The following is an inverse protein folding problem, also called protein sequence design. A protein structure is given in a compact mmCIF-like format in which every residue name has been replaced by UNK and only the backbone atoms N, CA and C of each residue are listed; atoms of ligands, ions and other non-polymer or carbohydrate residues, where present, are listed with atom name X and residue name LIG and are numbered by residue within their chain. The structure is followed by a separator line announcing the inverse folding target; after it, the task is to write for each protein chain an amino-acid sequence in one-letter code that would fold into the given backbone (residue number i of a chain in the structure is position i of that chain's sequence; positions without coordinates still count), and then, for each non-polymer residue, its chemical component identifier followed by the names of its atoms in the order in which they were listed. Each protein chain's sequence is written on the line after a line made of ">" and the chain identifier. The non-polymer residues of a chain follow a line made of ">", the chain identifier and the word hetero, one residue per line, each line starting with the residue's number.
data_IF_991817295202
#
_entry.id   IF_991817295202
#
_cell.length_a   1.000
_cell.length_b   1.000
_cell.length_c   1.000
_cell.angle_alpha   90.00
_cell.angle_beta   90.00
_cell.angle_gamma   90.00
#
_symmetry.space_group_name_H-M   'P 1'
#
loop_
_entity.id
_entity.type
_entity.pdbx_description
1 polymer ?
#
# COMPACT_ATOMS: atom_id res chain seq x y z
N UNK A 1 -6.24 -2.06 -11.47
CA UNK A 1 -5.73 -1.81 -12.40
C UNK A 1 -5.10 -3.50 -12.13
N UNK A 2 -4.28 -3.54 -13.60
CA UNK A 2 -3.80 -5.08 -13.86
C UNK A 2 -2.39 -5.03 -13.08
N UNK A 3 -1.69 -6.22 -13.32
CA UNK A 3 -0.16 -6.35 -12.55
C UNK A 3 0.53 -5.61 -13.30
N UNK A 4 0.65 -5.27 -14.69
CA UNK A 4 1.92 -5.01 -15.35
C UNK A 4 1.28 -3.10 -15.40
N UNK A 5 0.43 -2.59 -15.04
CA UNK A 5 0.27 -1.16 -14.61
C UNK A 5 0.64 -0.83 -12.60
N UNK A 6 0.72 -2.18 -12.38
CA UNK A 6 1.60 -2.04 -11.11
C UNK A 6 2.87 -2.15 -10.97
N UNK A 7 3.19 -3.33 -12.10
CA UNK A 7 4.93 -3.22 -11.96
C UNK A 7 5.29 -1.86 -12.93
N UNK A 8 4.63 -1.11 -13.42
CA UNK A 8 5.00 -0.02 -14.15
C UNK A 8 5.44 1.34 -12.98
N UNK A 9 3.96 1.07 -12.61
CA UNK A 9 4.16 2.08 -11.44
C UNK A 9 5.49 2.00 -10.86
N UNK A 10 5.50 1.12 -9.85
CA UNK A 10 6.53 0.58 -8.77
C UNK A 10 8.17 0.41 -9.96
N UNK A 11 7.97 0.23 -10.87
CA UNK A 11 9.42 0.92 -11.29
C UNK A 11 9.70 2.06 -11.61
N UNK A 12 8.83 2.91 -11.81
CA UNK A 12 9.01 4.61 -12.29
C UNK A 12 9.23 4.98 -10.55
N UNK A 13 8.78 4.37 -9.56
CA UNK A 13 9.24 4.80 -8.15
C UNK A 13 10.35 4.22 -7.94
N UNK A 14 11.02 3.46 -7.92
CA UNK A 14 12.29 2.57 -7.81
C UNK A 14 13.16 3.61 -8.70
N UNK A 15 13.03 3.65 -9.87
CA UNK A 15 13.62 4.31 -10.79
C UNK A 15 14.15 5.93 -9.95
N UNK A 16 13.41 6.83 -9.68
CA UNK A 16 14.08 7.82 -8.91
C UNK A 16 14.50 7.46 -7.45
N UNK A 17 14.24 6.42 -6.69
CA UNK A 17 14.59 6.25 -5.85
C UNK A 17 14.18 6.77 -4.15
N UNK A 18 12.23 6.22 -4.91
CA UNK A 18 11.49 6.42 -3.81
C UNK A 18 11.46 5.40 -2.88
N UNK A 19 11.24 5.34 -1.58
CA UNK A 19 10.96 4.60 -0.80
C UNK A 19 9.62 4.03 -0.87
N UNK A 20 8.99 3.12 -0.99
CA UNK A 20 7.73 2.70 -0.27
C UNK A 20 7.32 1.24 0.28
N UNK A 21 6.46 1.01 0.39
CA UNK A 21 5.41 -0.33 1.08
C UNK A 21 3.82 -0.47 0.23
N UNK A 22 3.74 -1.30 -0.35
CA UNK A 22 2.82 -1.88 -1.12
C UNK A 22 1.50 -1.92 0.10
N UNK A 23 0.53 -1.68 0.21
CA UNK A 23 -0.55 -1.78 1.11
C UNK A 23 -1.82 -2.62 0.48
N UNK A 24 -3.00 -2.52 1.24
CA UNK A 24 -4.35 -2.77 0.66
C UNK A 24 -4.14 -4.09 -0.20
N UNK A 25 -5.02 -3.98 -1.38
CA UNK A 25 -5.80 -5.06 -1.67
C UNK A 25 -4.53 -6.09 -2.69
N UNK A 26 -3.54 -5.10 -3.26
CA UNK A 26 -1.99 -5.24 -3.89
C UNK A 26 -1.07 -6.19 -2.90
N UNK A 27 -0.95 -5.32 -1.61
CA UNK A 27 -0.15 -5.48 -0.54
C UNK A 27 -1.09 -7.45 0.33
N UNK A 28 -1.77 -7.82 0.20
CA UNK A 28 -2.39 -8.70 0.52
C UNK A 28 -2.08 -9.92 -0.85
N UNK A 29 -1.73 -9.58 -1.85
CA UNK A 29 -1.78 -10.48 -3.07
C UNK A 29 -0.02 -10.34 -3.25
N UNK A 30 0.79 -9.43 -2.50
CA UNK A 30 2.01 -9.69 -2.43
C UNK A 30 2.48 -10.87 -1.52
N UNK A 31 1.87 -10.53 -0.09
CA UNK A 31 2.11 -11.48 1.26
C UNK A 31 1.72 -12.80 0.57
N UNK A 32 0.44 -13.28 -0.29
CA UNK A 32 -0.09 -14.25 -0.54
C UNK A 32 0.76 -15.20 -1.57
N UNK A 33 2.00 -14.15 -2.59
CA UNK A 33 2.53 -14.49 -3.70
C UNK A 33 1.66 -14.68 -4.86
N UNK A 34 0.10 -14.20 -5.26
CA UNK A 34 -0.61 -14.55 -6.25
C UNK A 34 -1.86 -13.71 -5.95
N UNK A 35 -2.51 -13.34 -7.37
CA UNK A 35 -3.26 -12.24 -7.64
C UNK A 35 -4.20 -12.95 -6.99
N UNK A 36 -5.07 -12.44 -6.20
CA UNK A 36 -6.52 -13.24 -5.27
C UNK A 36 -7.49 -12.62 -6.46
N UNK A 37 -7.57 -11.29 -7.05
CA UNK A 37 -8.88 -10.50 -7.60
C UNK A 37 -8.01 -9.56 -8.17
N UNK A 38 -9.04 -8.80 -9.42
CA UNK A 38 -9.28 -7.51 -9.80
C UNK A 38 -9.19 -6.86 -8.74
N UNK A 39 -7.92 -5.61 -8.88
CA UNK A 39 -8.10 -4.27 -7.84
C UNK A 39 -8.49 -3.15 -8.86
N UNK A 40 -8.95 -2.16 -8.43
CA UNK A 40 -9.27 -0.79 -9.04
C UNK A 40 -8.15 0.30 -8.93
N UNK A 41 -7.52 0.30 -7.84
CA UNK A 41 -6.20 1.11 -7.41
C UNK A 41 -5.48 -0.06 -7.36
N UNK A 42 -3.75 0.47 -6.85
CA UNK A 42 -3.02 0.44 -5.71
C UNK A 42 -2.44 1.19 -4.76
N UNK A 43 -3.04 0.72 -3.82
CA UNK A 43 -2.36 1.58 -2.27
C UNK A 43 -0.96 1.54 -2.09
N UNK A 44 0.02 2.55 -1.67
CA UNK A 44 1.28 2.56 -1.44
C UNK A 44 1.77 3.64 -0.11
N UNK A 45 2.11 3.03 0.66
CA UNK A 45 2.90 4.04 2.05
C UNK A 45 4.12 4.55 1.47
N UNK A 46 4.29 5.78 1.62
CA UNK A 46 5.22 6.51 1.14
C UNK A 46 5.67 8.09 1.96
N UNK A 47 6.39 8.54 1.53
CA UNK A 47 7.11 9.48 2.45
C UNK A 47 6.12 10.86 2.23
N UNK A 48 5.57 12.00 2.82
CA UNK A 48 4.98 12.86 2.61
C UNK A 48 5.92 14.06 1.78
N UNK A 49 7.06 13.56 1.76
CA UNK A 49 8.35 14.59 1.58
C UNK A 49 8.54 14.24 0.02
N UNK A 50 8.23 13.44 -0.24
CA UNK A 50 8.45 12.54 -1.50
C UNK A 50 7.33 12.94 -2.96
N UNK A 51 6.11 13.37 -2.67
CA UNK A 51 5.10 13.50 -3.00
C UNK A 51 5.32 14.64 -4.59
N UNK A 52 5.62 15.58 -4.17
CA UNK A 52 6.54 16.45 -5.35
C UNK A 52 7.46 15.81 -6.41
N UNK A 53 8.24 14.83 -6.09
CA UNK A 53 9.26 13.53 -6.62
C UNK A 53 8.49 12.06 -7.56
N UNK A 54 7.22 12.06 -6.44
CA UNK A 54 6.82 11.09 -7.02
C UNK A 54 5.57 11.63 -8.04
N UNK A 55 4.84 12.81 -8.56
CA UNK A 55 3.98 13.21 -9.21
C UNK A 55 5.05 13.52 -10.74
N UNK A 56 6.27 14.04 -10.51
CA UNK A 56 6.95 13.45 -11.58
C UNK A 56 7.42 12.70 -12.17
N UNK A 57 7.25 11.41 -11.24
CA UNK A 57 7.87 10.09 -11.95
C UNK A 57 6.41 9.40 -12.91
N UNK A 58 5.29 9.82 -12.28
CA UNK A 58 4.09 9.56 -12.41
C UNK A 58 3.58 10.74 -13.49
N UNK A 59 3.99 10.85 -14.62
CA UNK A 59 3.54 12.50 -14.93
C UNK A 59 1.71 12.45 -16.23
N UNK A 60 1.36 11.07 -15.53
CA UNK A 60 0.16 10.69 -16.59
C UNK A 60 -1.27 10.44 -15.41
N UNK A 61 -0.42 10.81 -14.32
CA UNK A 61 -1.07 10.77 -13.20
C UNK A 61 -1.25 11.85 -12.47
N UNK A 62 -2.79 13.06 -11.80
CA UNK A 62 -3.12 14.19 -11.59
C UNK A 62 -3.24 13.33 -10.05
N UNK A 63 -3.77 14.54 -9.06
CA UNK A 63 -4.59 15.14 -7.72
C UNK A 63 -6.04 14.78 -8.31
N UNK A 64 -6.88 13.99 -7.51
CA UNK A 64 -8.29 14.22 -7.36
C UNK A 64 -9.23 14.36 -6.20
N UNK A 65 -8.59 14.47 -5.55
CA UNK A 65 -8.76 14.79 -4.20
C UNK A 65 -7.48 15.56 -3.16
N UNK A 66 -7.87 16.62 -2.12
CA UNK A 66 -6.51 16.46 -1.44
C UNK A 66 -7.77 16.72 0.04
N UNK A 67 -8.86 16.10 -0.09
CA UNK A 67 -9.57 16.26 1.21
C UNK A 67 -9.28 15.53 2.36
N UNK A 68 -8.58 14.88 2.64
CA UNK A 68 -7.47 13.71 3.62
C UNK A 68 -6.26 14.28 3.48
N UNK A 69 -5.53 15.24 2.62
CA UNK A 69 -4.31 16.01 2.76
C UNK A 69 -4.19 16.10 4.44
N UNK A 70 -2.76 16.06 5.01
CA UNK A 70 -1.87 15.43 4.51
C UNK A 70 -1.98 13.67 4.62
N UNK A 71 -2.86 13.46 4.95
CA UNK A 71 -2.75 11.65 5.47
C UNK A 71 -2.84 10.96 4.44
N UNK A 72 -3.71 11.36 2.85
CA UNK A 72 -3.56 10.72 1.99
C UNK A 72 -3.84 11.28 0.59
N UNK A 73 -2.82 10.79 -0.82
CA UNK A 73 -3.47 11.87 -1.82
C UNK A 73 -3.55 10.75 -2.81
N UNK A 74 -5.32 10.85 -3.40
CA UNK A 74 -5.16 9.99 -4.50
C UNK A 74 -4.87 10.89 -6.01
N UNK A 75 -4.15 9.33 -6.51
CA UNK A 75 -3.53 10.05 -7.97
C UNK A 75 -4.68 9.11 -9.07
N UNK A 76 -4.68 10.17 -9.85
CA UNK A 76 -5.21 9.03 -11.31
C UNK A 76 -4.95 9.25 -12.31
N UNK A 77 -5.04 8.41 -13.57
CA UNK A 77 -5.13 9.33 -14.82
C UNK A 77 -6.18 8.77 -15.35
N UNK A 78 -6.11 9.11 -16.81
CA UNK A 78 -7.05 9.62 -18.37
C UNK A 78 -7.63 7.91 -17.92
N UNK A 79 -7.06 6.87 -17.86
CA UNK A 79 -7.28 5.63 -18.13
C UNK A 79 -8.48 4.73 -16.77
N UNK A 80 -8.48 5.60 -16.18
CA UNK A 80 -8.91 5.70 -14.33
C UNK A 80 -7.99 4.41 -13.66
N UNK A 81 -6.69 4.50 -13.90
CA UNK A 81 -5.92 3.78 -13.52
C UNK A 81 -5.63 4.70 -11.97
N UNK A 82 -6.13 4.09 -10.91
CA UNK A 82 -6.01 5.31 -9.77
C UNK A 82 -4.28 4.05 -8.38
N UNK A 83 -3.96 5.56 -7.60
CA UNK A 83 -2.62 4.83 -6.73
C UNK A 83 -2.85 5.76 -5.80
N UNK A 84 -3.45 5.29 -4.71
CA UNK A 84 -3.60 6.14 -3.33
C UNK A 84 -2.32 5.79 -2.29
N UNK A 85 -1.99 7.10 -2.25
CA UNK A 85 -0.90 7.17 -1.35
C UNK A 85 -1.21 7.52 0.34
N UNK A 86 -0.98 6.69 0.72
CA UNK A 86 -1.12 6.70 2.56
C UNK A 86 0.56 7.60 3.01
N UNK A 87 0.11 8.76 3.69
CA UNK A 87 1.20 10.06 3.35
C UNK A 87 2.18 9.32 4.98
N UNK A 88 3.34 9.43 4.98
CA UNK A 88 3.85 9.74 6.05
C UNK A 88 5.06 10.51 6.44
N UNK A 89 5.31 10.86 7.40
CA UNK A 89 6.60 11.70 7.97
C UNK A 89 7.22 11.20 8.52
N UNK A 90 8.67 10.70 8.45
CA UNK A 90 9.79 10.50 10.06
C UNK A 90 10.28 11.43 10.76
N UNK A 91 10.09 11.12 11.93
CA UNK A 91 10.50 11.71 12.92
C UNK A 91 11.96 11.82 13.19
N UNK A 92 12.76 12.35 13.67
CA UNK A 92 14.32 12.43 13.70
C UNK A 92 14.96 10.84 15.19
N UNK A 93 13.57 10.48 15.52
CA UNK A 93 13.98 9.48 16.04
C UNK A 93 13.57 7.97 14.98
N UNK A 94 13.67 8.73 13.66
CA UNK A 94 13.28 7.44 12.63
C UNK A 94 11.48 6.47 12.79
N UNK A 95 10.93 7.14 13.97
CA UNK A 95 9.36 6.81 13.62
C UNK A 95 8.47 7.23 12.50
N UNK A 96 7.70 6.20 11.93
CA UNK A 96 7.31 6.79 10.93
C UNK A 96 5.42 7.14 11.14
N UNK A 97 4.94 8.45 11.16
CA UNK A 97 3.71 8.99 11.77
C UNK A 97 3.10 9.45 10.37
N UNK A 98 1.91 9.60 10.58
CA UNK A 98 0.94 9.48 9.50
C UNK A 98 -0.52 10.80 10.39
N UNK A 99 -0.53 11.99 9.83
CA UNK A 99 -1.26 13.29 9.90
C UNK A 99 -2.45 12.27 9.33
N UNK A 100 -3.43 12.46 10.08
CA UNK A 100 -5.00 12.37 9.53
C UNK A 100 -5.37 13.33 10.00
N UNK A 101 -7.47 13.70 9.79
CA UNK A 101 -7.85 14.34 9.41
C UNK A 101 -8.10 14.68 11.17
N UNK A 102 -8.20 16.05 11.58
CA UNK A 102 -8.79 16.49 12.90
C UNK A 102 -7.68 16.40 13.87
N UNK A 103 -6.24 16.34 13.42
CA UNK A 103 -5.01 16.43 14.24
C UNK A 103 -4.72 14.97 14.76
N UNK A 104 -5.54 13.89 14.28
CA UNK A 104 -5.13 12.77 14.88
C UNK A 104 -3.90 12.06 14.12
N UNK A 105 -2.82 11.70 15.21
CA UNK A 105 -1.69 11.06 14.42
C UNK A 105 -1.90 9.39 14.32
N UNK A 106 -1.58 8.75 13.41
CA UNK A 106 -1.15 7.27 13.61
C UNK A 106 0.49 6.91 13.54
N UNK A 107 0.44 5.83 14.33
CA UNK A 107 2.55 5.73 14.24
C UNK A 107 2.15 4.16 13.38
N UNK A 108 2.95 4.23 12.65
CA UNK A 108 3.42 2.50 12.09
C UNK A 108 4.78 2.32 12.20
N UNK A 109 4.95 1.36 12.79
CA UNK A 109 6.53 0.62 13.14
C UNK A 109 6.93 0.27 11.59
N UNK A 110 8.14 0.60 11.51
CA UNK A 110 8.93 0.71 10.37
C UNK A 110 8.97 -0.79 9.97
N UNK A 111 9.44 -1.94 11.36
CA UNK A 111 9.07 -3.50 10.59
C UNK A 111 7.61 -3.97 10.25
N UNK A 112 6.49 -3.12 10.38
CA UNK A 112 5.33 -3.33 9.63
C UNK A 112 5.25 -2.89 8.43
N UNK A 113 5.91 -1.57 7.98
CA UNK A 113 5.85 -1.40 6.17
C UNK A 113 6.85 -2.03 5.09
N UNK A 114 7.93 -3.05 6.17
CA UNK A 114 8.84 -3.63 5.25
C UNK A 114 8.75 -5.65 5.01
N UNK A 115 7.43 -5.89 5.67
CA UNK A 115 7.54 -7.48 5.01
C UNK A 115 7.76 -7.34 3.92
N UNK A 116 8.41 -9.03 3.25
CA UNK A 116 8.45 -9.68 1.92
C UNK A 116 7.27 -9.95 1.37
N UNK A 117 7.06 -9.46 0.55
CA UNK A 117 5.92 -10.23 -0.71
C UNK A 117 6.18 -10.04 -2.55
N UNK A 118 4.96 -10.85 -3.63
CA UNK A 118 5.94 -10.56 -4.76
C UNK A 118 4.39 -10.33 -5.48
N UNK A 119 4.96 -9.26 -6.27
CA UNK A 119 3.54 -9.42 -7.57
C UNK A 119 4.08 -9.61 -8.77
N UNK A 120 3.72 -10.84 -9.79
CA UNK A 120 4.21 -10.93 -10.82
C UNK A 120 5.59 -11.51 -10.80
N UNK A 121 5.95 -12.19 -9.50
CA UNK A 121 7.41 -12.74 -9.43
C UNK A 121 8.66 -12.00 -8.68
N UNK A 122 8.14 -10.30 -8.90
CA UNK A 122 9.15 -9.27 -8.49
C UNK A 122 8.71 -9.05 -7.01
N UNK A 123 9.95 -9.06 -6.35
CA UNK A 123 10.33 -8.91 -4.75
C UNK A 123 9.78 -7.63 -4.63
N UNK A 124 9.06 -7.43 -3.65
CA UNK A 124 8.19 -6.09 -3.15
C UNK A 124 8.67 -6.15 -1.69
N UNK A 125 8.20 -4.65 -1.01
CA UNK A 125 7.99 -4.25 0.45
C UNK A 125 6.69 -3.91 0.26
N UNK A 126 5.82 -5.08 1.58
CA UNK A 126 4.51 -4.39 2.06
C UNK A 126 4.21 -4.63 2.89
N UNK A 127 2.56 -3.68 3.31
CA UNK A 127 2.30 -4.07 4.94
C UNK A 127 2.35 -5.63 5.16
N UNK A 128 3.09 -5.85 6.33
CA UNK A 128 2.85 -6.26 7.63
C UNK A 128 1.25 -7.49 7.18
N UNK A 129 1.26 -8.55 7.62
CA UNK A 129 -0.09 -9.27 8.08
C UNK A 129 -0.27 -8.54 9.03
N UNK A 130 -0.07 -8.15 10.09
CA UNK A 130 -0.54 -7.40 11.60
C UNK A 130 -0.91 -5.71 10.75
N UNK A 131 -0.56 -5.27 10.05
CA UNK A 131 -0.70 -3.60 9.78
C UNK A 131 -2.21 -4.07 8.57
N UNK A 132 -1.75 -5.12 7.70
CA UNK A 132 -3.16 -5.29 6.78
C UNK A 132 -4.60 -5.25 7.41
N UNK A 133 -3.99 -6.22 8.55
CA UNK A 133 -5.70 -6.64 9.64
C UNK A 133 -5.82 -4.80 10.17
N UNK A 134 -4.90 -4.27 10.72
CA UNK A 134 -5.30 -3.01 11.14
C UNK A 134 -6.30 -2.13 10.76
N UNK A 135 -5.43 -2.34 8.96
CA UNK A 135 -5.86 -1.19 8.32
C UNK A 135 -7.42 -1.57 7.92
N UNK A 136 -7.65 -3.31 7.63
CA UNK A 136 -8.94 -3.59 7.23
C UNK A 136 -9.88 -4.61 7.99
N UNK A 137 -9.55 -4.30 9.38
CA UNK A 137 -10.57 -4.80 10.39
C UNK A 137 -10.57 -3.80 11.79
N UNK A 138 -11.60 -2.88 11.08
CA UNK A 138 -12.09 -1.35 11.74
C UNK A 138 -13.77 -1.50 11.02
N UNK A 139 -14.96 -0.86 12.23
CA UNK A 139 -16.04 -1.10 12.41
C UNK A 139 -16.61 -0.66 10.93
N UNK A 140 -16.13 -0.21 10.06
CA UNK A 140 -16.51 0.35 8.85
C UNK A 140 -16.24 -0.11 7.60
N UNK A 141 -15.49 -1.29 8.06
CA UNK A 141 -15.16 -2.45 7.21
C UNK A 141 -15.69 -3.23 5.92
N UNK A 142 -15.51 -3.01 4.62
CA UNK A 142 -16.71 -3.10 4.01
C UNK A 142 -16.01 -5.04 3.51
N UNK A 143 -17.15 -5.46 3.00
CA UNK A 143 -17.28 -7.33 2.08
C UNK A 143 -15.96 -7.33 1.72
N UNK A 144 -15.21 -6.43 1.06
CA UNK A 144 -14.02 -6.47 0.33
C UNK A 144 -12.78 -7.07 0.99
N UNK A 145 -12.82 -5.50 2.08
CA UNK A 145 -12.20 -5.83 3.69
C UNK A 145 -12.25 -7.53 4.24
N UNK A 146 -13.08 -7.95 4.19
CA UNK A 146 -13.52 -8.89 4.93
C UNK A 146 -13.23 -10.56 4.24
N UNK A 147 -13.21 -10.33 2.76
CA UNK A 147 -12.80 -11.06 1.94
C UNK A 147 -10.94 -11.56 1.54
N UNK A 148 -10.30 -10.00 1.93
CA UNK A 148 -9.19 -9.80 2.21
C UNK A 148 -8.35 -10.70 3.22
N UNK A 149 -9.36 -10.13 4.15
CA UNK A 149 -8.37 -11.06 5.67
C UNK A 149 -8.98 -12.43 5.63
N UNK A 150 -9.66 -12.75 5.36
CA UNK A 150 -10.07 -14.57 5.21
C UNK A 150 -8.74 -15.28 3.82
N UNK A 151 -8.48 -14.37 2.79
CA UNK A 151 -7.71 -15.05 2.39
C UNK A 151 -6.50 -15.07 2.92
N UNK A 152 -6.05 -13.61 3.03
CA UNK A 152 -4.54 -13.87 4.21
C UNK A 152 -4.67 -14.95 5.48
N UNK A 153 -5.53 -15.27 5.62
CA UNK A 153 -5.81 -15.98 7.04
C UNK A 153 -5.36 -17.53 6.60
N UNK A 154 -6.25 -17.82 4.94
CA UNK A 154 -6.26 -18.99 4.50
C UNK A 154 -4.09 -19.55 4.15
N UNK A 155 -4.11 -18.49 3.53
CA UNK A 155 -2.26 -18.75 3.46
C UNK A 155 -1.49 -18.82 4.57
N UNK A 156 -1.98 -18.23 5.50
CA UNK A 156 -0.94 -18.30 6.89
C UNK A 156 -1.19 -19.61 7.51
N UNK A 157 -2.76 -20.03 7.53
CA UNK A 157 -2.90 -21.90 7.83
C UNK A 157 -2.06 -22.71 6.76
N UNK A 158 -2.10 -22.41 5.42
CA UNK A 158 -1.46 -23.70 4.77
C UNK A 158 -0.03 -23.58 4.81
N UNK A 159 0.61 -22.50 4.97
CA UNK A 159 1.99 -22.45 5.40
C UNK A 159 2.60 -22.98 7.03
N UNK A 160 1.70 -23.07 7.57
CA UNK A 160 1.84 -23.49 8.93
C UNK A 160 1.95 -25.06 9.07
N UNK A 161 0.86 -25.39 8.25
CA UNK A 161 0.52 -27.10 8.52
C UNK A 161 1.62 -27.84 6.83
N UNK A 162 2.48 -26.73 6.55
CA UNK A 162 3.51 -26.74 5.07
C UNK A 162 4.71 -27.40 5.92
N UNK A 163 4.94 -26.46 7.39
CA UNK A 163 6.40 -26.59 8.17
C UNK A 163 5.84 -27.86 9.23
N UNK A 164 5.41 -28.30 9.61
CA UNK A 164 5.01 -29.60 10.91
C UNK A 164 4.95 -31.21 9.63
#
# INVERSE_FOLDING_TARGET
>A
MTREDVIEVLAALESGGIDYWVDGGWGIDALVGQQTRTHRDLDLGVRLDDVAKIETLLPRFQRVSEEEWPGFLLLKDKRGRAVDLLLVERSEGGQLWQQLAAGRRVHHAESETRASGYIGGRPVHCASVALQREHHDHPDATDQDRVDIKVLERKLRGDAEAVG
#
